data_IF_090008136692
#
_entry.id   IF_090008136692
#
_cell.length_a   1.000
_cell.length_b   1.000
_cell.length_c   1.000
_cell.angle_alpha   90.00
_cell.angle_beta   90.00
_cell.angle_gamma   90.00
#
_symmetry.space_group_name_H-M   'P 1'
#
loop_
_entity.id
_entity.type
_entity.pdbx_description
1 polymer ?
#
# COMPACT_ATOMS: atom_id res chain seq x y z
N UNK A 1 45.69 -15.07 -36.35
CA UNK A 1 45.22 -14.41 -34.86
C UNK A 1 43.60 -13.98 -35.54
N UNK A 2 42.83 -15.27 -35.32
CA UNK A 2 41.70 -15.34 -35.39
C UNK A 2 40.49 -14.61 -34.64
N UNK A 3 39.99 -13.36 -34.72
CA UNK A 3 38.88 -13.20 -34.65
C UNK A 3 37.75 -13.11 -33.43
N UNK A 4 38.05 -12.92 -32.09
CA UNK A 4 37.02 -13.35 -31.43
C UNK A 4 36.20 -12.00 -30.71
N UNK A 5 36.59 -10.93 -31.72
CA UNK A 5 35.58 -9.55 -31.71
C UNK A 5 34.40 -9.87 -32.29
N UNK A 6 34.11 -10.60 -33.30
CA UNK A 6 32.72 -10.36 -33.78
C UNK A 6 31.54 -11.73 -33.16
N UNK A 7 32.22 -12.84 -32.54
CA UNK A 7 31.58 -13.83 -32.10
C UNK A 7 31.23 -13.29 -30.76
N UNK A 8 31.93 -12.39 -30.19
CA UNK A 8 31.82 -11.44 -28.73
C UNK A 8 30.47 -10.53 -29.11
N UNK A 9 30.61 -9.60 -29.52
CA UNK A 9 29.69 -9.17 -30.34
C UNK A 9 27.93 -9.64 -30.00
N UNK A 10 28.14 -10.65 -31.29
CA UNK A 10 26.51 -11.22 -31.40
C UNK A 10 26.29 -12.27 -30.13
N UNK A 11 27.16 -12.21 -29.26
CA UNK A 11 26.86 -12.82 -28.40
C UNK A 11 26.30 -12.31 -27.36
N UNK A 12 26.76 -10.81 -26.97
CA UNK A 12 25.80 -9.91 -26.30
C UNK A 12 25.06 -9.40 -26.84
N UNK A 13 25.00 -9.30 -28.06
CA UNK A 13 23.75 -8.55 -28.50
C UNK A 13 22.39 -9.96 -28.80
N UNK A 14 22.76 -11.07 -28.77
CA UNK A 14 21.85 -11.67 -28.49
C UNK A 14 21.31 -11.82 -26.75
N UNK A 15 22.27 -11.83 -26.25
CA UNK A 15 21.89 -11.56 -24.44
C UNK A 15 21.05 -10.32 -24.25
N UNK A 16 21.35 -8.97 -24.86
CA UNK A 16 20.47 -8.21 -25.01
C UNK A 16 18.98 -8.46 -25.30
N UNK A 17 18.85 -8.65 -26.68
CA UNK A 17 17.87 -9.30 -26.77
C UNK A 17 16.81 -9.83 -26.02
N UNK A 18 17.64 -11.19 -25.66
CA UNK A 18 17.01 -12.10 -24.54
C UNK A 18 16.39 -11.35 -23.38
N UNK A 19 17.30 -10.70 -22.71
CA UNK A 19 16.61 -9.32 -21.69
C UNK A 19 15.32 -8.50 -21.97
N UNK A 20 15.88 -8.24 -23.78
CA UNK A 20 14.95 -7.21 -24.11
C UNK A 20 13.34 -8.10 -23.66
N UNK A 21 13.37 -9.23 -24.60
CA UNK A 21 12.12 -9.64 -24.68
C UNK A 21 11.67 -10.05 -23.56
N UNK A 22 12.57 -10.55 -22.35
CA UNK A 22 11.84 -11.00 -20.83
C UNK A 22 11.33 -9.98 -20.14
N UNK A 23 11.80 -8.60 -20.51
CA UNK A 23 11.01 -7.41 -20.14
C UNK A 23 9.69 -6.86 -20.83
N UNK A 24 9.78 -7.59 -21.84
CA UNK A 24 8.40 -7.09 -22.75
C UNK A 24 7.40 -8.25 -22.40
N UNK A 25 7.47 -9.00 -22.09
CA UNK A 25 6.85 -10.21 -21.59
C UNK A 25 6.40 -9.61 -20.30
N UNK A 26 7.48 -9.27 -19.54
CA UNK A 26 7.16 -8.67 -18.13
C UNK A 26 6.07 -7.36 -17.89
N UNK A 27 6.04 -6.92 -18.91
CA UNK A 27 5.18 -5.51 -19.05
C UNK A 27 3.91 -5.37 -19.28
N UNK A 28 3.99 -7.08 -20.42
CA UNK A 28 2.45 -6.92 -21.28
C UNK A 28 1.78 -7.60 -19.76
N UNK A 29 2.66 -8.86 -19.25
CA UNK A 29 1.35 -9.14 -17.91
C UNK A 29 1.18 -7.85 -16.87
N UNK A 30 2.23 -6.75 -16.29
CA UNK A 30 1.57 -5.83 -15.61
C UNK A 30 0.62 -5.01 -16.18
N UNK A 31 0.64 -4.80 -17.14
CA UNK A 31 -0.26 -3.95 -17.55
C UNK A 31 -1.73 -4.54 -17.48
N UNK A 32 -1.71 -5.86 -18.01
CA UNK A 32 -3.24 -6.72 -17.61
C UNK A 32 -3.42 -6.75 -16.11
N UNK A 33 -2.41 -6.41 -15.23
CA UNK A 33 -2.86 -6.43 -13.80
C UNK A 33 -2.93 -5.11 -13.62
N UNK A 34 -2.48 -4.11 -13.90
CA UNK A 34 -3.03 -2.85 -13.77
C UNK A 34 -4.36 -2.27 -14.38
N UNK A 35 -4.70 -3.03 -15.54
CA UNK A 35 -6.27 -3.12 -15.86
C UNK A 35 -7.05 -3.60 -14.65
N UNK A 36 -7.18 -4.77 -14.17
CA UNK A 36 -7.73 -5.04 -13.38
C UNK A 36 -8.23 -4.45 -12.16
N UNK A 37 -6.54 -4.35 -11.22
CA UNK A 37 -7.02 -3.49 -10.53
C UNK A 37 -7.49 -1.98 -10.47
N UNK A 38 -7.00 -1.63 -11.62
CA UNK A 38 -8.24 -0.02 -11.49
C UNK A 38 -9.38 -0.14 -11.74
N UNK A 39 -9.78 -1.48 -12.84
CA UNK A 39 -11.28 -1.99 -12.78
C UNK A 39 -12.33 -2.07 -11.89
N UNK A 40 -11.27 -3.00 -10.78
CA UNK A 40 -12.15 -3.33 -9.39
C UNK A 40 -12.07 -1.63 -8.20
N UNK A 41 -10.59 -1.22 -8.34
CA UNK A 41 -10.86 0.47 -7.67
C UNK A 41 -11.83 1.10 -8.14
N UNK A 42 -12.57 1.33 -9.46
CA UNK A 42 -13.20 1.98 -10.06
C UNK A 42 -14.39 1.87 -9.66
N UNK A 43 -15.01 0.04 -9.48
CA UNK A 43 -15.88 -0.33 -9.37
C UNK A 43 -16.78 -0.36 -7.69
N UNK A 44 -15.39 -0.56 -7.12
CA UNK A 44 -15.29 -0.95 -5.26
C UNK A 44 -16.23 -2.37 -5.27
N UNK A 45 -16.68 -3.77 -6.33
CA UNK A 45 -17.14 -4.62 -6.04
C UNK A 45 -16.07 -5.61 -6.11
N UNK A 46 -16.07 -6.82 -5.45
CA UNK A 46 -15.55 -7.70 -5.17
C UNK A 46 -14.86 -8.37 -6.47
N UNK A 47 -13.87 -8.74 -6.92
CA UNK A 47 -13.51 -9.58 -8.12
C UNK A 47 -14.43 -10.57 -8.54
N UNK A 48 -15.08 -11.02 -9.60
CA UNK A 48 -15.46 -12.30 -9.82
C UNK A 48 -14.47 -13.13 -9.83
N UNK A 49 -14.24 -15.15 -9.03
CA UNK A 49 -13.39 -15.53 -9.53
C UNK A 49 -12.49 -15.91 -10.78
N UNK A 50 -13.05 -15.97 -11.68
CA UNK A 50 -12.32 -16.11 -12.46
C UNK A 50 -11.80 -15.39 -12.86
N UNK A 51 -12.04 -13.72 -13.03
CA UNK A 51 -11.29 -12.30 -13.21
C UNK A 51 -10.03 -12.51 -11.88
N UNK A 52 -10.31 -13.09 -11.01
CA UNK A 52 -9.18 -12.52 -9.59
C UNK A 52 -8.22 -13.76 -9.88
N UNK A 53 -8.71 -15.17 -10.65
CA UNK A 53 -7.35 -16.17 -11.32
C UNK A 53 -6.64 -15.60 -12.41
N UNK A 54 -7.03 -14.57 -13.28
CA UNK A 54 -6.60 -14.21 -14.45
C UNK A 54 -5.45 -12.84 -13.92
N UNK A 55 -5.56 -12.07 -13.09
CA UNK A 55 -5.12 -11.29 -12.18
C UNK A 55 -4.06 -11.61 -11.44
N UNK A 56 -4.29 -12.81 -10.73
CA UNK A 56 -3.39 -13.39 -9.80
C UNK A 56 -2.14 -14.09 -10.66
N UNK A 57 -2.62 -14.88 -11.69
CA UNK A 57 -1.44 -15.51 -12.72
C UNK A 57 -0.59 -14.52 -13.61
N UNK A 58 -1.71 -13.43 -13.92
CA UNK A 58 -0.51 -12.19 -14.38
C UNK A 58 0.69 -11.72 -13.62
N UNK A 59 0.07 -11.31 -12.61
CA UNK A 59 1.31 -11.07 -11.27
C UNK A 59 2.15 -11.63 -11.35
N UNK A 60 1.63 -13.12 -10.94
CA UNK A 60 2.97 -13.55 -10.98
C UNK A 60 3.78 -13.90 -12.07
N UNK A 61 3.12 -13.89 -13.07
CA UNK A 61 4.24 -13.89 -14.45
C UNK A 61 4.76 -12.76 -14.79
N UNK A 62 3.93 -11.75 -14.29
CA UNK A 62 4.83 -10.40 -13.94
C UNK A 62 6.35 -10.51 -13.71
N UNK A 63 5.91 -10.69 -12.54
CA UNK A 63 7.53 -10.85 -11.63
C UNK A 63 8.70 -12.29 -12.41
N UNK A 64 7.92 -13.30 -12.34
CA UNK A 64 8.57 -14.40 -13.29
C UNK A 64 9.93 -14.12 -14.48
N UNK A 65 8.90 -13.32 -15.18
CA UNK A 65 9.53 -13.22 -16.52
C UNK A 65 10.31 -11.72 -16.22
N UNK A 66 10.60 -11.23 -15.39
CA UNK A 66 11.58 -9.85 -15.37
C UNK A 66 12.89 -10.25 -14.66
N UNK A 67 14.17 -10.16 -15.27
CA UNK A 67 14.98 -10.86 -15.12
C UNK A 67 15.82 -10.48 -13.51
N UNK A 68 15.42 -9.87 -12.91
CA UNK A 68 15.86 -9.40 -11.63
C UNK A 68 14.50 -9.35 -10.92
N UNK A 69 14.57 -8.92 -9.08
CA UNK A 69 13.52 -9.04 -8.60
C UNK A 69 13.24 -7.77 -8.37
N UNK A 70 11.54 -7.46 -8.37
CA UNK A 70 11.04 -5.41 -8.32
C UNK A 70 9.91 -5.89 -7.61
N UNK A 71 10.34 -4.32 -6.64
CA UNK A 71 9.34 -4.14 -5.72
C UNK A 71 8.08 -4.05 -6.07
N UNK A 72 7.86 -3.36 -7.32
CA UNK A 72 7.00 -2.78 -7.66
C UNK A 72 5.87 -4.07 -8.48
N UNK A 73 6.57 -5.34 -8.71
CA UNK A 73 5.93 -6.38 -8.68
C UNK A 73 5.40 -7.27 -7.88
N UNK A 74 5.90 -7.14 -6.63
CA UNK A 74 5.80 -7.18 -5.27
C UNK A 74 4.19 -6.75 -4.91
N UNK A 75 4.11 -5.20 -4.83
CA UNK A 75 3.52 -4.41 -4.77
C UNK A 75 1.85 -4.89 -5.12
N UNK A 76 2.31 -5.34 -6.47
CA UNK A 76 0.58 -5.81 -7.60
C UNK A 76 0.14 -7.28 -6.95
N UNK A 77 1.10 -7.57 -7.04
CA UNK A 77 0.80 -9.25 -5.88
C UNK A 77 0.03 -8.98 -4.83
N UNK A 78 1.09 -7.99 -3.85
CA UNK A 78 -0.33 -7.62 -2.71
C UNK A 78 -1.15 -7.39 -3.33
N UNK A 79 -1.75 -5.99 -4.00
CA UNK A 79 -3.26 -5.51 -4.35
C UNK A 79 -3.67 -6.90 -4.99
N UNK A 80 -3.86 -7.54 -5.90
CA UNK A 80 -4.46 -8.88 -5.81
C UNK A 80 -5.08 -9.84 -4.69
N UNK A 81 -4.14 -10.02 -3.65
CA UNK A 81 -4.67 -10.92 -2.69
C UNK A 81 -5.53 -10.09 -1.54
N UNK A 82 -5.08 -8.93 -1.66
CA UNK A 82 -5.54 -8.04 -0.86
C UNK A 82 -7.24 -7.54 -1.55
N UNK A 83 -7.62 -7.79 -3.27
CA UNK A 83 -9.01 -7.61 -3.72
C UNK A 83 -9.58 -9.18 -3.30
N UNK A 84 -8.69 -9.73 -3.46
CA UNK A 84 -9.42 -11.64 -3.28
C UNK A 84 -9.98 -11.14 -1.55
N UNK A 85 -9.50 -10.94 -0.52
CA UNK A 85 -10.17 -10.72 0.96
C UNK A 85 -11.15 -9.25 0.66
N UNK A 86 -11.13 -8.85 0.20
CA UNK A 86 -11.68 -6.81 0.14
C UNK A 86 -12.78 -6.54 0.69
N UNK A 87 -13.71 -7.95 0.25
CA UNK A 87 -15.39 -7.41 1.39
C UNK A 87 -15.83 -8.27 2.10
N UNK A 88 -14.01 -8.84 3.02
CA UNK A 88 -13.89 -9.41 4.56
C UNK A 88 -14.08 -8.65 5.01
N UNK A 89 -14.82 -8.81 6.44
CA UNK A 89 -14.28 -7.77 7.79
C UNK A 89 -13.18 -8.01 7.98
N UNK A 90 -12.56 -7.13 8.70
CA UNK A 90 -11.61 -7.13 9.48
C UNK A 90 -11.23 -8.14 11.06
N UNK A 91 -10.32 -9.00 10.67
CA UNK A 91 -10.25 -10.34 11.51
C UNK A 91 -10.97 -11.61 11.11
N UNK A 92 -11.39 -11.37 9.50
CA UNK A 92 -12.35 -12.90 9.16
C UNK A 92 -11.20 -13.63 8.96
N UNK A 93 -11.26 -15.01 9.30
CA UNK A 93 -10.46 -16.06 9.34
C UNK A 93 -10.50 -16.56 8.05
N UNK A 94 -11.55 -16.37 6.99
CA UNK A 94 -11.62 -16.53 5.97
C UNK A 94 -10.60 -16.08 4.80
N UNK A 95 -10.38 -14.64 5.53
CA UNK A 95 -9.26 -13.41 4.92
C UNK A 95 -7.82 -13.54 4.83
N UNK A 96 -8.01 -14.56 5.93
CA UNK A 96 -6.14 -14.48 6.56
C UNK A 96 -5.12 -15.03 5.78
N UNK A 97 -5.69 -16.05 5.02
CA UNK A 97 -4.64 -16.82 4.14
C UNK A 97 -4.01 -15.66 2.89
N UNK A 98 -5.55 -15.07 1.96
CA UNK A 98 -5.25 -13.73 1.76
C UNK A 98 -4.78 -12.60 1.85
N UNK A 99 -4.85 -12.20 2.82
CA UNK A 99 -4.08 -11.19 4.27
C UNK A 99 -2.30 -11.03 4.41
N UNK A 100 -1.85 -12.36 4.85
CA UNK A 100 -0.90 -12.66 4.79
C UNK A 100 0.25 -13.28 3.76
N UNK A 101 -0.70 -13.49 2.48
CA UNK A 101 0.12 -13.02 1.28
C UNK A 101 0.25 -11.93 0.74
N UNK A 102 -0.98 -10.85 1.49
CA UNK A 102 -0.35 -9.98 0.57
C UNK A 102 0.36 -8.89 1.59
N UNK A 103 0.41 -9.44 2.92
CA UNK A 103 1.48 -8.86 4.03
C UNK A 103 2.99 -9.19 3.40
N UNK A 104 3.09 -10.20 2.98
CA UNK A 104 4.08 -11.01 2.47
C UNK A 104 5.15 -10.51 1.64
N UNK A 105 4.09 -9.98 0.49
CA UNK A 105 4.45 -9.25 -0.87
C UNK A 105 4.75 -7.60 -0.51
N UNK A 106 4.02 -7.20 0.43
CA UNK A 106 4.04 -5.72 1.02
C UNK A 106 5.70 -6.11 1.68
N UNK A 107 6.16 -6.38 2.38
CA UNK A 107 7.12 -6.81 3.31
C UNK A 107 8.43 -6.73 2.39
N UNK A 108 8.19 -7.78 1.40
CA UNK A 108 9.10 -7.61 0.29
C UNK A 108 9.67 -6.65 -0.16
N UNK A 109 8.59 -6.10 -1.05
CA UNK A 109 8.54 -4.40 -1.79
C UNK A 109 9.16 -3.49 -0.69
N UNK A 110 9.08 -3.57 0.84
CA UNK A 110 9.51 -2.29 1.45
C UNK A 110 11.38 -2.82 1.61
N UNK A 111 11.28 -4.15 1.36
CA UNK A 111 13.03 -4.20 1.55
C UNK A 111 13.53 -3.98 0.21
N UNK A 112 12.93 -4.25 -0.93
CA UNK A 112 14.00 -3.82 -2.15
C UNK A 112 13.28 -1.89 -2.33
N UNK A 113 12.11 -1.40 -1.99
CA UNK A 113 12.13 -0.19 -2.09
C UNK A 113 11.93 0.15 -0.93
N UNK A 114 12.93 0.71 0.00
CA UNK A 114 12.74 1.37 1.59
C UNK A 114 12.28 2.93 1.86
N UNK A 115 12.32 3.25 0.64
CA UNK A 115 11.99 4.55 0.40
C UNK A 115 10.17 4.92 -0.09
N UNK A 116 9.63 3.39 -0.63
CA UNK A 116 8.30 3.71 -0.94
C UNK A 116 7.26 3.70 -0.06
N UNK A 117 6.49 4.83 -0.09
CA UNK A 117 5.37 4.96 1.12
C UNK A 117 4.17 4.30 1.19
N UNK A 118 3.88 4.07 -0.20
CA UNK A 118 2.85 2.90 -0.35
C UNK A 118 3.02 1.63 0.39
N UNK A 119 4.46 0.75 -0.25
CA UNK A 119 4.36 -0.51 0.19
C UNK A 119 4.44 -0.69 2.27
N UNK A 120 4.94 0.59 2.76
CA UNK A 120 5.00 0.57 4.22
C UNK A 120 3.36 1.08 4.41
N UNK A 121 2.46 1.80 3.60
CA UNK A 121 1.33 2.07 4.29
C UNK A 121 0.21 0.20 3.97
N UNK A 122 0.76 -0.19 3.44
CA UNK A 122 0.11 -1.81 2.46
C UNK A 122 0.40 -2.45 3.61
N UNK A 123 1.96 -2.59 4.64
CA UNK A 123 2.20 -3.57 5.32
C UNK A 123 1.10 -2.80 6.48
N UNK A 124 1.24 -1.79 6.87
CA UNK A 124 0.43 -1.07 7.97
C UNK A 124 -0.91 -1.53 8.35
N UNK A 125 -1.73 -1.67 7.25
CA UNK A 125 -3.11 -1.56 6.57
C UNK A 125 -3.21 -3.24 6.45
N UNK A 126 -2.38 -4.37 6.16
CA UNK A 126 -2.80 -5.65 6.11
C UNK A 126 -2.27 -6.15 7.54
N UNK A 127 -1.40 -5.60 8.10
CA UNK A 127 -1.26 -5.46 9.94
C UNK A 127 -2.44 -5.22 10.59
N UNK A 128 -3.18 -4.47 9.96
CA UNK A 128 -4.59 -4.15 11.13
C UNK A 128 -5.82 -4.36 10.27
N UNK A 129 -5.76 -5.10 9.62
CA UNK A 129 -6.94 -6.10 8.77
C UNK A 129 -6.69 -7.34 9.38
N UNK A 130 -5.53 -8.07 9.89
CA UNK A 130 -5.13 -9.25 10.81
C UNK A 130 -5.04 -8.90 12.47
N UNK A 131 -5.62 -7.20 13.26
CA UNK A 131 -5.57 -7.36 13.68
C UNK A 131 -4.61 -7.23 14.68
N UNK A 132 -3.11 -7.52 14.09
CA UNK A 132 -1.78 -7.29 14.53
C UNK A 132 -1.49 -5.83 14.37
N UNK A 133 -1.62 -5.27 15.72
CA UNK A 133 -1.65 -4.05 16.20
C UNK A 133 -0.16 -3.87 16.74
N UNK A 134 1.24 -4.75 16.22
CA UNK A 134 2.39 -4.87 17.15
C UNK A 134 3.60 -4.16 16.61
N UNK A 135 4.76 -4.11 16.52
CA UNK A 135 5.61 -3.20 16.74
C UNK A 135 6.33 -3.00 15.18
N UNK A 136 5.78 -4.26 14.25
CA UNK A 136 5.65 -3.97 12.82
C UNK A 136 4.35 -2.90 12.08
N UNK A 137 3.46 -3.11 12.88
CA UNK A 137 2.47 -2.51 12.65
C UNK A 137 2.60 -0.73 12.53
N UNK A 138 3.71 -0.70 13.74
CA UNK A 138 4.01 0.54 14.44
C UNK A 138 5.05 0.91 13.53
N UNK A 139 6.19 0.47 12.58
CA UNK A 139 7.33 0.71 12.39
C UNK A 139 6.69 1.11 10.95
N UNK A 140 5.89 0.48 10.11
CA UNK A 140 5.42 0.27 8.99
C UNK A 140 4.35 1.53 8.68
N UNK A 141 3.37 2.36 9.72
CA UNK A 141 2.66 3.24 9.91
C UNK A 141 3.43 4.47 9.85
N UNK A 142 4.72 4.67 10.90
CA UNK A 142 5.99 5.64 10.71
C UNK A 142 6.56 5.63 9.27
N UNK A 143 6.98 4.39 8.98
CA UNK A 143 8.15 4.60 7.82
C UNK A 143 7.13 5.35 6.26
N UNK A 144 5.78 4.77 6.91
CA UNK A 144 4.67 5.38 5.13
C UNK A 144 4.95 6.91 5.86
N UNK A 145 4.38 7.57 6.92
CA UNK A 145 4.78 8.49 7.33
C UNK A 145 5.68 9.87 7.20
N UNK A 146 6.64 8.85 7.28
CA UNK A 146 8.43 9.37 6.93
C UNK A 146 8.83 9.84 5.44
N UNK A 147 8.63 8.38 4.97
CA UNK A 147 8.89 8.52 3.32
C UNK A 147 7.70 8.69 2.79
N UNK A 148 6.56 10.01 3.11
CA UNK A 148 5.47 10.03 2.58
C UNK A 148 4.67 11.28 3.30
N UNK A 149 5.54 12.17 3.82
CA UNK A 149 4.76 13.41 4.21
C UNK A 149 3.72 14.20 3.40
N UNK A 150 3.94 14.39 2.43
CA UNK A 150 3.27 15.02 1.46
C UNK A 150 2.41 14.37 0.96
N UNK A 151 2.19 13.45 0.98
CA UNK A 151 1.11 12.09 -0.01
C UNK A 151 -0.25 12.39 0.75
N UNK A 152 -0.95 13.15 0.49
CA UNK A 152 -2.19 13.44 1.05
C UNK A 152 -3.48 12.25 1.30
N UNK A 153 -3.46 11.13 0.19
CA UNK A 153 -3.95 10.02 0.17
C UNK A 153 -3.65 9.05 1.15
N UNK A 154 -2.18 8.78 1.38
CA UNK A 154 -1.10 7.68 2.31
C UNK A 154 -1.65 8.61 3.24
N UNK A 155 -1.60 9.74 3.89
CA UNK A 155 -1.76 10.77 5.30
C UNK A 155 -3.46 10.35 5.27
N UNK A 156 -3.90 10.65 4.73
CA UNK A 156 -5.47 10.35 4.69
C UNK A 156 -5.99 8.50 4.88
N UNK A 157 -5.57 7.80 4.52
CA UNK A 157 -5.35 6.37 4.30
C UNK A 157 -5.18 5.88 5.91
N UNK A 158 -4.12 6.33 6.48
CA UNK A 158 -3.23 6.24 7.73
C UNK A 158 -4.22 6.88 8.91
N UNK A 159 -4.39 8.13 8.72
CA UNK A 159 -5.84 8.70 9.63
C UNK A 159 -7.19 7.80 10.12
N UNK A 160 -7.29 7.58 8.21
CA UNK A 160 -8.67 6.53 8.47
C UNK A 160 -8.51 4.80 9.05
N UNK A 161 -7.61 4.71 9.14
CA UNK A 161 -6.90 3.14 9.79
C UNK A 161 -7.01 3.22 11.27
N UNK A 162 -6.17 4.32 11.72
CA UNK A 162 -5.75 4.61 12.84
C UNK A 162 -6.95 4.95 13.92
N UNK A 163 -7.92 6.07 12.97
CA UNK A 163 -8.90 6.47 13.93
C UNK A 163 -10.22 5.12 14.17
N UNK A 164 -9.89 4.46 12.89
CA UNK A 164 -11.20 3.21 12.99
C UNK A 164 -10.52 1.91 14.16
N UNK A 165 -9.22 2.05 14.45
CA UNK A 165 -8.79 1.16 15.40
C UNK A 165 -8.40 1.69 16.50
N UNK A 166 -8.93 2.99 17.08
CA UNK A 166 -8.72 3.61 17.98
C UNK A 166 -8.22 2.90 19.38
N UNK A 167 -9.85 2.14 19.85
CA UNK A 167 -9.27 1.37 21.47
C UNK A 167 -8.39 0.27 21.37
N UNK A 168 -7.88 -0.23 20.17
CA UNK A 168 -6.95 -0.81 20.14
C UNK A 168 -5.42 -0.61 20.36
N UNK A 169 -5.37 0.22 20.03
CA UNK A 169 -4.08 1.31 19.54
C UNK A 169 -3.46 1.70 21.22
N UNK A 170 -2.02 1.17 21.13
CA UNK A 170 -0.93 1.72 22.10
C UNK A 170 -1.08 3.76 22.52
N UNK A 171 -0.28 4.13 23.68
CA UNK A 171 -0.33 5.29 23.73
C UNK A 171 0.56 6.44 22.86
N UNK A 172 1.39 5.46 22.44
CA UNK A 172 1.95 5.95 21.40
C UNK A 172 1.62 5.62 19.65
N UNK A 173 0.91 4.91 19.42
CA UNK A 173 -0.35 4.71 17.97
C UNK A 173 -1.31 5.59 18.09
N UNK A 174 -2.08 6.34 19.17
CA UNK A 174 -2.83 7.22 19.01
C UNK A 174 -1.88 8.63 19.22
N UNK A 175 -0.96 8.78 19.37
CA UNK A 175 -0.46 9.63 19.19
C UNK A 175 0.05 9.98 18.09
N UNK A 176 0.69 9.20 17.01
CA UNK A 176 0.86 8.92 15.84
C UNK A 176 -0.43 9.23 14.75
N UNK A 177 -1.48 8.32 15.53
CA UNK A 177 -2.42 8.68 14.59
C UNK A 177 -2.95 9.95 15.01
N UNK A 178 -2.96 11.02 15.64
CA UNK A 178 -3.20 12.34 15.72
C UNK A 178 -2.39 13.49 15.41
N UNK A 179 -1.40 12.85 15.01
CA UNK A 179 -0.02 13.69 14.38
C UNK A 179 -0.67 13.73 12.94
N UNK A 180 -0.84 12.14 12.66
CA UNK A 180 -1.58 12.28 11.01
C UNK A 180 -2.65 12.47 10.82
N UNK A 181 -3.48 12.65 11.63
CA UNK A 181 -4.74 13.29 11.28
C UNK A 181 -4.50 14.97 11.06
N UNK A 182 -3.72 15.12 12.02
CA UNK A 182 -3.88 16.96 11.82
C UNK A 182 -2.87 16.99 10.49
N UNK A 183 -2.06 16.28 9.99
CA UNK A 183 -0.81 16.53 8.84
C UNK A 183 -2.36 16.63 7.87
N UNK A 184 -2.79 15.42 8.00
CA UNK A 184 -3.55 15.18 6.61
C UNK A 184 -4.74 16.14 6.61
N UNK A 185 -5.18 17.09 7.43
CA UNK A 185 -6.32 17.93 7.37
C UNK A 185 -5.59 19.12 7.22
N UNK A 186 -4.32 19.40 6.96
CA UNK A 186 -3.83 20.54 6.91
C UNK A 186 -3.20 20.75 5.41
N UNK A 187 -2.62 19.22 4.76
CA UNK A 187 -1.85 19.06 3.57
C UNK A 187 -3.29 19.37 2.75
N UNK A 188 -4.68 18.44 3.03
CA UNK A 188 -5.70 19.28 2.15
C UNK A 188 -7.13 19.59 2.90
N UNK A 189 -7.50 20.32 2.43
CA UNK A 189 -8.79 20.71 2.93
C UNK A 189 -10.05 19.66 2.43
N UNK A 190 -9.92 19.24 1.53
CA UNK A 190 -10.88 18.42 1.14
C UNK A 190 -10.91 16.77 2.32
N UNK A 191 -9.78 16.75 2.80
CA UNK A 191 -9.90 15.80 4.33
C UNK A 191 -10.55 16.35 5.57
N UNK A 192 -11.01 17.52 5.10
CA UNK A 192 -11.83 18.38 6.72
C UNK A 192 -13.12 17.32 6.77
N UNK A 193 -13.85 17.23 5.64
CA UNK A 193 -15.17 16.52 6.08
C UNK A 193 -14.95 15.12 6.14
N UNK A 194 -14.03 14.50 5.46
CA UNK A 194 -14.35 13.09 5.73
C UNK A 194 -13.94 12.56 7.22
N UNK A 195 -12.69 13.31 7.67
CA UNK A 195 -12.56 13.18 8.97
C UNK A 195 -12.99 13.81 9.77
N UNK A 196 -13.60 14.61 9.88
CA UNK A 196 -14.48 15.10 11.29
C UNK A 196 -15.51 13.96 11.34
N UNK A 197 -16.46 13.51 9.74
CA UNK A 197 -17.29 12.66 10.16
C UNK A 197 -16.83 11.28 10.65
N UNK A 198 -15.58 10.69 10.73
CA UNK A 198 -15.33 9.71 10.45
C UNK A 198 -14.85 9.88 12.47
N UNK A 199 -14.10 10.94 12.74
CA UNK A 199 -13.73 11.44 14.47
C UNK A 199 -15.05 11.28 15.08
N UNK A 200 -16.40 12.19 14.85
CA UNK A 200 -17.45 11.91 15.20
C UNK A 200 -17.98 10.42 15.45
N UNK A 201 -18.12 9.51 14.49
CA UNK A 201 -18.47 8.22 14.17
C UNK A 201 -17.68 7.66 15.68
N UNK A 202 -16.04 7.51 15.28
CA UNK A 202 -15.25 7.05 16.60
C UNK A 202 -15.26 7.70 17.73
N UNK A 203 -16.59 9.07 18.15
CA UNK A 203 -16.50 9.59 19.16
C UNK A 203 -14.62 10.36 19.72
N UNK A 204 -14.11 10.15 19.14
CA UNK A 204 -12.51 11.22 19.11
C UNK A 204 -12.72 12.65 18.57
N UNK A 205 -13.52 13.65 18.39
CA UNK A 205 -13.19 15.03 17.59
C UNK A 205 -12.98 16.09 18.89
N UNK A 206 -13.72 15.97 19.81
CA UNK A 206 -12.88 16.39 21.10
C UNK A 206 -11.36 16.35 21.39
N UNK A 207 -10.86 14.64 21.93
CA UNK A 207 -9.83 14.42 21.91
C UNK A 207 -8.93 15.61 20.49
N UNK A 208 -8.91 14.87 19.18
CA UNK A 208 -8.37 15.14 18.45
C UNK A 208 -8.02 16.93 18.15
N UNK A 209 -9.24 18.02 18.67
CA UNK A 209 -9.42 19.01 18.80
C UNK A 209 -8.69 19.65 19.90
N UNK A 210 -8.34 19.07 20.51
CA UNK A 210 -7.28 18.93 21.98
C UNK A 210 -6.31 19.07 21.97
N UNK A 211 -5.77 18.09 21.18
CA UNK A 211 -4.36 17.84 20.68
C UNK A 211 -4.18 19.01 19.01
N UNK A 212 -5.10 18.92 18.32
CA UNK A 212 -4.95 19.95 17.44
C UNK A 212 -4.15 21.51 17.90
N UNK A 213 -5.39 22.26 18.37
CA UNK A 213 -5.12 23.10 19.21
C UNK A 213 -3.88 23.68 20.17
N UNK A 214 -3.50 22.10 20.55
CA UNK A 214 -1.74 22.49 21.04
C UNK A 214 -0.51 22.44 19.97
N UNK A 215 -0.82 22.17 18.47
CA UNK A 215 -0.05 21.93 17.98
C UNK A 215 0.03 23.55 17.23
N UNK A 216 -1.33 24.08 17.10
CA UNK A 216 -1.20 24.96 15.89
C UNK A 216 -2.00 26.10 16.51
N UNK A 217 -1.32 27.01 15.84
CA UNK A 217 -1.66 28.27 16.64
C UNK A 217 -3.52 28.81 16.25
N UNK A 218 -3.97 28.47 15.15
CA UNK A 218 -4.85 28.48 14.01
C UNK A 218 -5.83 27.21 14.46
N UNK A 219 -6.81 28.11 14.69
CA UNK A 219 -8.28 26.43 14.85
C UNK A 219 -8.11 26.23 13.11
N UNK A 220 -8.39 24.62 13.60
CA UNK A 220 -8.63 24.22 12.03
C UNK A 220 -10.76 24.34 11.92
N UNK A 221 -10.81 24.64 10.87
CA UNK A 221 -12.51 24.57 10.65
C UNK A 221 -13.13 23.07 10.87
N UNK A 222 -12.46 22.20 11.08
CA UNK A 222 -13.58 21.12 12.19
C UNK A 222 -13.35 21.34 13.60
N UNK A 223 -12.88 22.31 13.98
CA UNK A 223 -12.35 22.43 15.71
C UNK A 223 -13.16 23.71 16.12
N UNK A 224 -14.01 24.38 15.27
CA UNK A 224 -14.53 25.87 15.59
C UNK A 224 -15.89 25.27 16.22
#
# INVERSE_FOLDING_TARGET
MSKPLPILLIGTACLIILIGLKMLVSSFHTHKVDLFLEHWQSQGIPPNPKALDIAQTAALKAHSWFPIEQGANHFRIGKVYEWQAFHLPIGDSQADAARRSALQAYQTDTQLRPTWPYAWSHVALMKSQLLELDDEFTEAYQMAKQTGPWRRDILLELSRMGIGLWSGLSPLQKRLVLETTAQAAIADRRNIRPLTEQLNNARLLATFCVYFRSQTENSAPMCG
#
